data_IF_754906393024
#
_entry.id   IF_754906393024
#
_cell.length_a   1.000
_cell.length_b   1.000
_cell.length_c   1.000
_cell.angle_alpha   90.00
_cell.angle_beta   90.00
_cell.angle_gamma   90.00
#
_symmetry.space_group_name_H-M   'P 1'
#
loop_
_entity.id
_entity.type
_entity.pdbx_description
1 polymer ?
#
# COMPACT_ATOMS: atom_id res chain seq x y z
N UNK A 1 -53.66 42.62 23.59
CA UNK A 1 -53.38 41.88 22.55
C UNK A 1 -52.20 41.41 22.68
N UNK A 2 -52.09 40.58 22.80
CA UNK A 2 -50.50 39.81 23.19
C UNK A 2 -49.81 39.77 21.93
N UNK A 3 -48.70 39.89 21.23
CA UNK A 3 -47.76 39.64 20.23
C UNK A 3 -47.16 38.48 20.10
N UNK A 4 -47.78 37.39 19.33
CA UNK A 4 -47.06 36.14 18.41
C UNK A 4 -45.75 35.88 18.61
N UNK A 5 -44.46 35.91 18.86
CA UNK A 5 -43.65 35.39 18.74
C UNK A 5 -43.23 34.33 17.53
N UNK A 6 -43.31 34.44 16.38
CA UNK A 6 -42.81 33.29 15.24
C UNK A 6 -41.63 33.18 15.58
N UNK A 7 -41.15 32.13 16.26
CA UNK A 7 -39.72 31.92 16.39
C UNK A 7 -39.46 31.00 15.02
N UNK A 8 -38.50 31.72 14.09
CA UNK A 8 -38.13 30.67 12.86
C UNK A 8 -36.64 29.96 13.35
N UNK A 9 -37.28 28.53 13.02
CA UNK A 9 -36.42 27.60 12.82
C UNK A 9 -35.57 27.58 11.83
N UNK A 10 -34.31 28.02 12.04
CA UNK A 10 -33.22 28.00 11.22
C UNK A 10 -32.99 26.49 10.88
N UNK A 11 -33.81 25.45 9.75
CA UNK A 11 -32.84 24.64 9.66
C UNK A 11 -31.40 24.87 9.05
N UNK A 12 -30.51 24.57 9.91
CA UNK A 12 -29.12 23.77 9.40
C UNK A 12 -28.80 23.12 8.67
N UNK A 13 -28.84 23.90 7.66
CA UNK A 13 -27.95 22.57 6.44
C UNK A 13 -27.18 21.68 7.17
N UNK A 14 -27.51 20.71 6.73
CA UNK A 14 -26.93 19.46 7.18
C UNK A 14 -25.57 19.52 5.62
N UNK A 15 -24.71 20.31 5.93
CA UNK A 15 -23.62 20.43 5.16
C UNK A 15 -23.02 18.72 4.58
N UNK A 16 -23.31 17.80 3.84
CA UNK A 16 -23.11 16.27 3.27
C UNK A 16 -21.51 16.61 3.10
N UNK A 17 -21.01 15.82 4.15
CA UNK A 17 -19.78 15.61 4.59
C UNK A 17 -19.34 15.32 2.88
N UNK A 18 -18.56 16.17 2.08
CA UNK A 18 -17.93 16.22 0.64
C UNK A 18 -17.08 14.56 0.82
N UNK A 19 -17.66 13.76 0.31
CA UNK A 19 -17.40 12.44 0.02
C UNK A 19 -16.01 12.14 -0.24
N UNK A 20 -14.82 12.00 0.40
CA UNK A 20 -13.31 12.24 0.20
C UNK A 20 -12.74 11.79 -0.95
N UNK A 21 -13.37 10.43 -1.30
CA UNK A 21 -13.41 9.07 -2.15
C UNK A 21 -14.18 9.70 -3.39
N UNK A 22 -14.54 10.55 -4.22
CA UNK A 22 -14.98 11.10 -5.37
C UNK A 22 -14.30 9.92 -6.09
N UNK A 23 -14.60 9.44 -7.33
CA UNK A 23 -13.87 8.47 -8.26
C UNK A 23 -12.74 9.47 -8.43
N UNK A 24 -11.72 9.18 -7.53
CA UNK A 24 -10.40 9.54 -8.43
C UNK A 24 -9.37 8.94 -8.89
N UNK A 25 -8.58 8.98 -9.99
CA UNK A 25 -7.51 8.44 -10.83
C UNK A 25 -6.17 8.91 -10.30
N UNK A 26 -5.83 7.93 -9.55
CA UNK A 26 -4.12 8.33 -9.48
C UNK A 26 -3.36 7.65 -10.08
N UNK A 27 -2.29 8.45 -10.53
CA UNK A 27 -0.75 7.38 -11.33
C UNK A 27 0.33 7.64 -10.55
N UNK A 28 1.61 6.57 -10.57
CA UNK A 28 2.82 7.05 -10.03
C UNK A 28 3.06 6.25 -11.70
N UNK A 29 4.54 6.62 -11.93
CA UNK A 29 5.77 6.32 -13.17
C UNK A 29 6.50 6.02 -12.23
N UNK A 30 7.53 5.02 -13.27
CA UNK A 30 8.92 5.07 -12.94
C UNK A 30 9.53 4.06 -14.29
N UNK A 31 10.78 3.29 -14.17
CA UNK A 31 11.59 3.26 -15.25
C UNK A 31 10.85 1.57 -15.38
N UNK A 32 10.07 0.81 -14.10
CA UNK A 32 10.02 -0.38 -13.99
C UNK A 32 8.39 -0.80 -14.36
N UNK A 33 7.64 -0.02 -14.01
CA UNK A 33 6.30 0.11 -13.99
C UNK A 33 5.61 1.72 -14.12
N UNK A 34 4.27 1.51 -14.52
CA UNK A 34 3.29 2.77 -15.05
C UNK A 34 1.68 1.66 -14.35
N UNK A 35 1.68 2.38 -13.16
CA UNK A 35 0.39 2.45 -12.17
C UNK A 35 -0.23 3.28 -12.18
N UNK A 36 -1.66 3.04 -12.48
CA UNK A 36 -2.86 3.87 -12.11
C UNK A 36 -3.95 3.04 -11.04
N UNK A 37 -4.58 3.57 -10.22
CA UNK A 37 -5.53 3.37 -9.52
C UNK A 37 -6.46 4.58 -9.10
N UNK A 38 -7.95 3.47 -9.04
CA UNK A 38 -9.15 4.29 -9.01
C UNK A 38 -10.04 3.92 -8.22
N UNK A 39 -10.25 4.80 -7.40
CA UNK A 39 -11.07 4.52 -6.39
C UNK A 39 -12.29 4.28 -6.59
N UNK A 40 -13.27 3.17 -5.83
CA UNK A 40 -14.88 3.37 -5.89
C UNK A 40 -15.33 4.28 -5.23
N UNK A 41 -16.68 4.59 -5.37
CA UNK A 41 -17.56 5.99 -5.03
C UNK A 41 -17.81 5.99 -3.45
N UNK A 42 -16.90 5.23 -3.06
CA UNK A 42 -17.30 4.68 -1.14
C UNK A 42 -16.06 4.93 -0.77
N UNK A 43 -14.80 4.61 -1.18
CA UNK A 43 -13.55 4.50 -0.92
C UNK A 43 -12.97 3.32 -0.43
N UNK A 44 -14.00 2.33 -0.70
CA UNK A 44 -13.46 1.25 0.16
C UNK A 44 -12.79 -0.21 -0.66
N UNK A 45 -12.92 -0.02 -1.86
CA UNK A 45 -12.02 -0.15 -2.82
C UNK A 45 -11.08 0.52 -3.96
N UNK A 46 -10.02 -0.07 -4.40
CA UNK A 46 -9.02 0.72 -5.27
C UNK A 46 -8.99 -0.35 -6.56
N UNK A 47 -9.34 0.04 -7.76
CA UNK A 47 -8.95 -1.18 -8.72
C UNK A 47 -8.05 -0.27 -9.25
N UNK A 48 -6.53 -1.33 -9.28
CA UNK A 48 -4.86 -0.65 -9.74
C UNK A 48 -4.73 -1.63 -10.45
N UNK A 49 -4.29 -0.63 -12.21
CA UNK A 49 -4.27 -1.37 -13.32
C UNK A 49 -2.34 -0.80 -13.34
N UNK A 50 -1.31 -2.18 -13.63
CA UNK A 50 0.17 -2.07 -12.92
C UNK A 50 0.26 -2.23 -14.64
N UNK A 51 1.54 -1.61 -15.55
CA UNK A 51 1.82 -1.84 -16.72
C UNK A 51 2.92 -1.94 -16.42
N UNK A 52 3.65 -3.43 -16.19
CA UNK A 52 5.26 -3.50 -16.01
C UNK A 52 5.74 -3.18 -17.36
N UNK A 53 7.02 -2.80 -17.25
CA UNK A 53 7.99 -2.74 -18.20
C UNK A 53 9.30 -3.87 -17.73
N UNK A 54 10.60 -3.59 -18.15
CA UNK A 54 11.36 -4.27 -17.45
C UNK A 54 11.54 -4.47 -16.00
N UNK A 55 11.89 -5.38 -15.32
CA UNK A 55 11.76 -5.70 -13.90
C UNK A 55 12.91 -6.38 -13.65
N UNK A 56 14.29 -6.36 -14.24
CA UNK A 56 15.28 -6.91 -13.93
C UNK A 56 15.72 -6.13 -12.86
N UNK A 57 16.51 -6.94 -11.95
CA UNK A 57 16.66 -6.35 -10.35
C UNK A 57 15.53 -5.67 -9.86
N UNK A 58 13.96 -6.16 -9.80
CA UNK A 58 13.47 -5.96 -8.74
C UNK A 58 12.77 -7.13 -7.83
N UNK A 59 12.63 -7.19 -6.48
CA UNK A 59 12.42 -8.14 -5.61
C UNK A 59 10.84 -8.10 -5.21
N UNK A 60 10.53 -6.61 -5.21
CA UNK A 60 9.07 -6.97 -5.06
C UNK A 60 8.83 -5.00 -4.96
N UNK A 61 7.04 -5.64 -5.39
CA UNK A 61 6.82 -4.08 -5.67
C UNK A 61 5.20 -4.17 -4.86
N UNK A 62 4.71 -3.03 -4.08
CA UNK A 62 3.54 -3.14 -3.38
C UNK A 62 3.35 -1.51 -2.88
N UNK A 63 2.15 -1.44 -2.15
CA UNK A 63 1.81 0.25 -2.63
C UNK A 63 1.62 0.61 -0.96
N UNK A 64 1.55 1.58 -0.46
CA UNK A 64 1.70 2.10 1.13
C UNK A 64 1.00 3.05 0.84
N UNK A 65 0.24 2.85 2.29
CA UNK A 65 -0.34 4.44 2.24
C UNK A 65 0.65 5.60 2.60
N UNK A 66 0.33 6.87 2.34
CA UNK A 66 0.74 8.30 3.07
C UNK A 66 1.76 8.36 4.56
N UNK A 67 2.09 8.12 5.21
CA UNK A 67 2.12 8.15 6.50
C UNK A 67 3.15 9.37 6.92
N UNK A 68 2.63 10.58 6.49
CA UNK A 68 3.11 12.41 6.30
C UNK A 68 4.32 12.60 5.69
N UNK A 69 3.81 12.12 4.52
CA UNK A 69 5.67 12.27 3.66
C UNK A 69 6.39 10.95 3.48
N UNK A 70 6.17 9.83 4.21
CA UNK A 70 6.87 8.84 4.09
C UNK A 70 5.93 7.44 4.04
N UNK A 71 6.33 6.39 3.39
CA UNK A 71 5.48 5.04 3.33
C UNK A 71 5.01 4.60 4.70
N UNK A 72 3.81 4.28 4.70
CA UNK A 72 3.08 3.69 5.99
C UNK A 72 2.49 2.51 5.88
N UNK A 73 1.26 1.88 6.48
CA UNK A 73 1.17 0.79 6.18
C UNK A 73 1.08 0.33 4.83
N UNK A 74 1.49 -1.29 4.82
CA UNK A 74 1.40 -1.77 3.35
C UNK A 74 -0.20 -1.93 2.86
N UNK A 75 -1.05 -1.77 1.95
CA UNK A 75 -2.09 -1.95 1.22
C UNK A 75 -2.41 -2.74 0.31
N UNK A 76 -1.17 -3.11 -0.44
CA UNK A 76 -1.36 -3.59 -1.66
C UNK A 76 0.22 -4.42 -2.17
N UNK A 77 0.32 -5.42 -2.52
CA UNK A 77 0.85 -6.03 -3.16
C UNK A 77 1.13 -6.79 -4.80
N UNK A 78 2.01 -5.86 -5.47
CA UNK A 78 1.76 -5.60 -6.99
C UNK A 78 2.62 -6.84 -7.54
N UNK A 79 3.78 -7.46 -6.80
CA UNK A 79 4.52 -8.80 -7.09
C UNK A 79 5.69 -8.46 -6.36
N UNK A 80 6.32 -10.00 -5.80
CA UNK A 80 7.37 -10.14 -5.52
C UNK A 80 8.23 -11.53 -5.88
N UNK A 81 9.25 -11.77 -5.67
CA UNK A 81 10.47 -12.57 -6.02
C UNK A 81 10.48 -13.67 -5.23
N UNK A 82 10.58 -15.10 -5.12
CA UNK A 82 10.67 -15.79 -4.49
C UNK A 82 11.35 -16.15 -3.08
N UNK A 83 12.44 -15.24 -3.24
CA UNK A 83 13.72 -14.75 -2.32
C UNK A 83 12.72 -13.84 -1.09
N UNK A 84 11.99 -13.08 -1.67
CA UNK A 84 10.78 -12.06 -0.49
C UNK A 84 10.28 -12.81 -0.27
N UNK A 85 9.54 -13.63 -0.62
CA UNK A 85 8.43 -14.68 -0.20
C UNK A 85 9.05 -15.99 1.37
N UNK A 86 10.68 -15.83 0.86
CA UNK A 86 11.11 -16.51 2.10
C UNK A 86 11.35 -15.82 3.00
N UNK A 87 10.52 -14.49 3.51
CA UNK A 87 10.75 -13.83 4.58
C UNK A 87 11.75 -12.60 4.53
N UNK A 88 11.96 -11.05 4.38
CA UNK A 88 12.54 -10.02 3.87
C UNK A 88 13.26 -9.74 5.73
N UNK A 89 14.21 -9.51 6.42
CA UNK A 89 14.18 -9.50 8.06
C UNK A 89 14.05 -8.10 8.16
N UNK A 90 13.54 -7.62 9.09
CA UNK A 90 13.33 -6.14 9.19
C UNK A 90 13.74 -5.77 10.82
N UNK A 91 14.80 -4.92 10.68
CA UNK A 91 15.84 -4.39 11.55
C UNK A 91 15.12 -3.61 12.61
N UNK A 92 13.47 -3.39 12.64
CA UNK A 92 13.01 -2.52 13.02
C UNK A 92 11.30 -3.07 13.33
N UNK A 93 11.36 -3.45 14.80
CA UNK A 93 9.93 -3.65 15.00
C UNK A 93 8.72 -3.09 15.07
N UNK A 94 7.57 -3.10 14.08
CA UNK A 94 6.35 -2.50 13.86
C UNK A 94 6.24 -1.36 12.09
N UNK A 95 7.72 -1.21 11.77
CA UNK A 95 7.64 -0.64 10.79
C UNK A 95 7.03 -0.49 9.76
N UNK A 96 6.66 -2.26 9.15
CA UNK A 96 5.56 -2.21 8.11
C UNK A 96 4.54 -3.57 9.12
N UNK A 97 3.68 -3.16 10.13
CA UNK A 97 3.09 -3.94 10.82
C UNK A 97 2.15 -4.73 9.91
N UNK A 98 2.16 -5.85 9.90
CA UNK A 98 2.44 -6.70 11.18
C UNK A 98 3.80 -7.70 10.91
N UNK A 99 5.17 -6.81 11.45
CA UNK A 99 5.77 -7.36 11.17
C UNK A 99 6.81 -8.64 12.10
N UNK A 100 6.57 -7.37 13.40
CA UNK A 100 7.35 -8.45 15.08
C UNK A 100 5.77 -8.63 15.82
N UNK A 101 5.61 -9.69 15.88
CA UNK A 101 4.22 -10.37 16.93
C UNK A 101 5.21 -11.77 17.09
N UNK A 102 4.19 -12.08 18.17
CA UNK A 102 4.56 -13.63 18.48
C UNK A 102 4.08 -14.73 17.83
N UNK A 103 4.01 -14.57 16.46
CA UNK A 103 3.71 -15.31 15.51
C UNK A 103 4.81 -15.09 14.58
N UNK A 104 5.57 -14.14 14.63
CA UNK A 104 6.76 -13.55 13.54
C UNK A 104 7.70 -12.91 14.83
N UNK A 105 8.89 -14.03 15.42
CA UNK A 105 9.43 -13.65 16.26
C UNK A 105 10.50 -13.23 15.24
N UNK A 106 10.64 -13.77 14.51
CA UNK A 106 11.69 -13.34 13.75
C UNK A 106 11.47 -11.61 12.89
N UNK A 107 10.28 -10.98 12.99
CA UNK A 107 10.71 -10.04 12.84
C UNK A 107 10.60 -10.05 10.90
N UNK A 108 10.12 -11.02 10.26
CA UNK A 108 10.53 -10.67 8.82
C UNK A 108 9.27 -10.45 8.30
N UNK A 109 9.38 -9.52 7.05
CA UNK A 109 8.43 -9.79 5.96
C UNK A 109 8.28 -10.35 4.91
N UNK A 110 6.93 -11.05 4.08
CA UNK A 110 6.80 -11.78 3.62
C UNK A 110 5.26 -11.43 2.85
N UNK A 111 4.78 -11.40 1.67
CA UNK A 111 3.68 -11.00 0.98
C UNK A 111 2.85 -12.34 1.26
N UNK A 112 1.26 -11.97 0.79
CA UNK A 112 0.30 -13.13 0.76
C UNK A 112 0.65 -13.91 -0.20
N UNK A 113 0.47 -15.52 -0.15
CA UNK A 113 0.60 -16.33 -1.19
C UNK A 113 0.41 -16.79 -2.57
N UNK A 114 -1.04 -15.52 -2.61
CA UNK A 114 -1.30 -15.22 -3.97
C UNK A 114 -0.73 -14.25 -5.09
N UNK A 115 0.17 -13.54 -3.67
CA UNK A 115 0.87 -12.35 -5.03
C UNK A 115 1.36 -12.76 -6.06
N UNK A 116 1.67 -12.35 -6.79
CA UNK A 116 2.74 -12.75 -8.24
C UNK A 116 3.82 -12.51 -8.38
N UNK A 117 4.54 -13.74 -8.71
CA UNK A 117 5.55 -14.06 -9.17
C UNK A 117 6.38 -12.46 -9.56
N UNK A 118 7.59 -11.78 -9.60
CA UNK A 118 7.79 -10.63 -10.24
C UNK A 118 8.54 -10.90 -11.75
N UNK A 119 9.22 -12.15 -11.48
CA UNK A 119 9.94 -12.59 -12.72
C UNK A 119 8.79 -13.36 -14.15
N UNK A 120 7.76 -13.33 -13.71
CA UNK A 120 6.55 -13.35 -14.69
C UNK A 120 5.28 -12.05 -15.07
N UNK A 121 6.25 -10.92 -14.77
CA UNK A 121 5.22 -9.66 -14.79
C UNK A 121 6.52 -9.05 -16.08
N UNK A 122 7.20 -8.85 -16.22
CA UNK A 122 8.19 -7.88 -16.65
C UNK A 122 7.21 -7.64 -18.56
N UNK A 123 7.49 -6.44 -19.11
CA UNK A 123 6.31 -6.45 -20.36
C UNK A 123 5.20 -6.61 -20.12
N UNK A 124 4.42 -6.75 -19.37
CA UNK A 124 3.31 -7.51 -19.10
C UNK A 124 1.97 -6.33 -18.28
N UNK A 125 0.88 -6.39 -18.08
CA UNK A 125 -0.10 -5.66 -17.31
C UNK A 125 -0.79 -6.65 -16.71
N UNK A 126 -1.20 -6.33 -15.43
CA UNK A 126 -2.03 -6.98 -14.46
C UNK A 126 -2.94 -5.59 -14.02
N UNK A 127 -4.17 -6.19 -13.58
CA UNK A 127 -5.17 -5.43 -12.19
C UNK A 127 -5.59 -6.36 -11.48
N UNK A 128 -5.43 -5.18 -10.01
CA UNK A 128 -5.62 -5.84 -9.06
C UNK A 128 -6.83 -4.93 -8.43
N UNK A 129 -7.86 -5.61 -7.94
CA UNK A 129 -8.96 -5.27 -7.06
C UNK A 129 -8.88 -5.25 -5.09
N UNK A 130 -8.11 -4.47 -4.71
CA UNK A 130 -8.39 -4.23 -3.55
C UNK A 130 -9.25 -3.35 -2.16
N UNK A 131 -9.28 -4.34 -1.44
CA UNK A 131 -10.74 -4.26 -0.17
C UNK A 131 -9.56 -3.07 0.97
N UNK A 132 -10.49 -2.27 1.30
CA UNK A 132 -9.73 -1.61 2.33
C UNK A 132 -10.21 -2.57 3.80
N UNK A 133 -9.49 -3.96 3.77
CA UNK A 133 -9.67 -4.91 4.88
C UNK A 133 -8.20 -5.21 5.45
N UNK A 134 -7.60 -4.62 4.58
CA UNK A 134 -6.37 -4.56 5.17
C UNK A 134 -5.75 -3.90 6.12
N UNK A 135 -6.45 -2.60 6.52
CA UNK A 135 -6.49 -1.61 7.13
C UNK A 135 -6.89 -1.32 7.63
N UNK A 136 -6.89 -1.51 9.38
CA UNK A 136 -7.43 -1.46 10.89
C UNK A 136 -7.59 -0.23 10.72
N UNK A 137 -8.62 0.09 12.22
CA UNK A 137 -9.06 1.49 12.87
C UNK A 137 -7.58 2.71 12.84
N UNK A 138 -6.39 2.03 12.80
CA UNK A 138 -5.68 3.03 12.62
C UNK A 138 -4.63 3.09 11.17
N UNK A 139 -4.64 2.50 10.43
CA UNK A 139 -4.51 2.78 9.46
C UNK A 139 -5.47 3.98 8.25
N UNK A 140 -4.41 4.83 7.68
CA UNK A 140 -5.65 6.34 6.87
C UNK A 140 -6.29 5.76 5.49
N UNK A 141 -5.53 4.40 5.34
CA UNK A 141 -6.35 3.95 3.84
C UNK A 141 -5.28 4.97 3.24
N UNK A 142 -6.21 5.20 1.73
CA UNK A 142 -5.55 6.43 0.51
C UNK A 142 -5.81 7.75 0.91
N UNK A 143 -6.65 8.12 2.50
CA UNK A 143 -7.41 9.22 3.00
C UNK A 143 -5.84 10.44 2.63
N UNK A 144 -4.62 9.81 3.12
CA UNK A 144 -3.92 11.01 3.16
C UNK A 144 -2.91 11.23 2.00
N UNK A 145 -2.93 10.11 0.82
CA UNK A 145 -2.22 9.54 0.02
C UNK A 145 -1.97 8.52 -0.21
N UNK A 146 -1.25 7.72 -0.97
CA UNK A 146 0.12 7.05 -1.65
C UNK A 146 0.78 6.21 -2.22
N UNK A 147 1.82 5.59 -1.72
CA UNK A 147 3.17 5.44 -2.70
C UNK A 147 3.11 4.06 -3.30
N UNK A 148 4.08 4.38 -4.22
CA UNK A 148 4.18 2.95 -5.01
C UNK A 148 5.68 2.67 -4.99
N UNK A 149 5.85 1.74 -3.96
CA UNK A 149 7.03 1.53 -3.34
C UNK A 149 7.96 0.17 -4.26
N UNK A 150 9.50 -0.16 -4.48
CA UNK A 150 9.64 -0.63 -5.38
C UNK A 150 10.98 -1.09 -4.61
N UNK A 151 11.36 -2.30 -3.99
CA UNK A 151 12.51 -3.05 -3.89
C UNK A 151 13.30 -3.86 -4.44
N UNK A 152 14.94 -3.83 -4.46
CA UNK A 152 15.66 -4.84 -4.93
C UNK A 152 16.31 -5.60 -3.96
N UNK A 153 17.03 -6.69 -4.69
CA UNK A 153 17.70 -7.48 -3.85
C UNK A 153 18.44 -7.54 -2.44
N UNK A 154 19.21 -6.45 -2.52
CA UNK A 154 19.72 -6.50 -1.34
C UNK A 154 19.30 -6.28 -0.03
N UNK A 155 18.49 -7.51 0.62
CA UNK A 155 18.11 -8.06 1.27
C UNK A 155 18.41 -9.16 2.41
N UNK A 156 18.65 -9.56 3.70
CA UNK A 156 18.59 -10.43 4.12
C UNK A 156 16.98 -11.23 4.15
N UNK A 157 17.16 -12.38 4.12
CA UNK A 157 15.98 -13.17 4.06
C UNK A 157 16.13 -14.38 5.15
N UNK A 158 14.83 -15.09 5.58
CA UNK A 158 14.93 -16.37 6.40
C UNK A 158 15.20 -17.54 5.25
N UNK A 159 16.00 -18.10 5.20
CA UNK A 159 16.37 -19.73 4.54
C UNK A 159 16.74 -20.37 5.60
N UNK A 160 15.50 -21.50 5.54
CA UNK A 160 16.00 -22.82 6.55
C UNK A 160 16.21 -22.74 7.61
N UNK A 161 15.56 -21.06 8.30
CA UNK A 161 15.27 -20.75 9.52
C UNK A 161 16.55 -19.88 9.97
N UNK A 162 17.36 -19.30 9.25
CA UNK A 162 18.41 -19.12 9.73
C UNK A 162 18.42 -17.76 8.70
N UNK A 163 19.06 -16.48 8.84
CA UNK A 163 19.36 -14.97 8.34
C UNK A 163 20.44 -15.73 7.28
N UNK A 164 20.02 -15.23 6.28
CA UNK A 164 21.18 -15.10 5.18
C UNK A 164 22.16 -13.59 5.38
N UNK A 165 23.61 -14.14 4.85
CA UNK A 165 24.71 -13.41 4.86
C UNK A 165 24.23 -11.49 4.25
N UNK A 166 23.50 -11.65 3.61
CA UNK A 166 23.31 -10.33 2.97
C UNK A 166 23.25 -8.90 3.86
N UNK A 167 23.24 -7.89 3.56
CA UNK A 167 22.82 -7.00 4.58
C UNK A 167 21.67 -6.37 4.87
N UNK A 168 21.63 -6.46 6.02
CA UNK A 168 20.24 -6.18 6.51
C UNK A 168 19.48 -4.85 6.37
N UNK A 169 18.33 -5.19 5.70
CA UNK A 169 17.50 -3.97 5.29
C UNK A 169 16.41 -4.81 4.25
N UNK A 170 15.69 -3.50 4.21
CA UNK A 170 14.59 -3.36 3.05
C UNK A 170 15.09 -2.64 2.31
N UNK A 171 15.77 -3.30 0.97
CA UNK A 171 16.52 -2.38 -0.40
C UNK A 171 15.27 -2.03 -1.37
N UNK A 172 14.94 -0.66 -0.54
CA UNK A 172 13.80 0.23 -1.22
C UNK A 172 14.72 1.40 -2.47
N UNK A 173 14.94 0.82 -3.40
CA UNK A 173 15.53 1.27 -4.96
C UNK A 173 14.58 2.10 -5.39
N UNK A 174 13.07 2.68 -5.18
CA UNK A 174 12.32 3.72 -5.77
C UNK A 174 11.36 4.03 -4.54
N UNK A 175 10.61 4.96 -4.44
CA UNK A 175 9.52 5.36 -3.77
C UNK A 175 9.02 6.47 -4.71
N UNK A 176 7.70 6.26 -4.65
CA UNK A 176 6.78 7.56 -5.66
C UNK A 176 5.87 7.72 -4.80
N UNK A 177 5.59 8.59 -5.22
CA UNK A 177 3.95 9.55 -4.73
C UNK A 177 3.17 9.31 -5.52
N UNK A 178 1.69 8.94 -5.24
CA UNK A 178 0.58 8.74 -6.75
C UNK A 178 0.22 10.34 -6.33
N UNK A 179 -0.25 10.75 -7.90
CA UNK A 179 -0.89 12.14 -7.86
C UNK A 179 -2.16 12.00 -9.28
#
# INVERSE_FOLDING_TARGET
MPKKTLNLIKKRGIKTKKNIFSKKTLKATSKYLDVTFTTNSNGQSINIHANYKDLHGVSAIHIHTNNNGSPGQIIAWLGTSEQWQQGVFQNTPGKNSPCCNKNNSLCTLAAPNDTPNILNLSNSKKTFNVKNKSCNKSCPWIQKGTFLVIHGFNFQRVENGELTNELPGIDVIKYIAFE
#
